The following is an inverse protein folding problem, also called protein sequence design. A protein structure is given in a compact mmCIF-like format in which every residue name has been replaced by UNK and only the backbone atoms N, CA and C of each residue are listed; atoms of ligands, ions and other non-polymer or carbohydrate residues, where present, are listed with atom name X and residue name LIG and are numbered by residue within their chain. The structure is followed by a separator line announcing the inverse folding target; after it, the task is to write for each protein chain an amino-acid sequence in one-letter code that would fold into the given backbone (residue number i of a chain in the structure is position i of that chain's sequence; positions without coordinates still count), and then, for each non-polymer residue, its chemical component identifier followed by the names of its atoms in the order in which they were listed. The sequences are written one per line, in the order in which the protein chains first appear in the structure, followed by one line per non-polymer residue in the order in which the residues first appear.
data_IF_316804465442
#
_entry.id   IF_316804465442
#
_cell.length_a   1.000
_cell.length_b   1.000
_cell.length_c   1.000
_cell.angle_alpha   90.00
_cell.angle_beta   90.00
_cell.angle_gamma   90.00
#
_symmetry.space_group_name_H-M   'P 1'
#
loop_
_entity.id
_entity.type
_entity.pdbx_description
1 polymer ?
#
# COMPACT_ATOMS: atom_id res chain seq x y z
N UNK A 1 -24.78 42.43 -17.01
CA UNK A 1 -23.72 42.84 -16.55
C UNK A 1 -23.03 41.94 -15.57
N UNK A 2 -21.84 41.44 -16.50
CA UNK A 2 -21.06 40.59 -15.57
C UNK A 2 -20.36 40.74 -14.11
N UNK A 3 -20.14 39.53 -12.91
CA UNK A 3 -19.01 39.34 -12.56
C UNK A 3 -19.30 38.63 -11.40
N UNK A 4 -18.40 37.88 -11.20
CA UNK A 4 -17.05 36.39 -11.26
C UNK A 4 -16.78 35.97 -9.93
N UNK A 5 -16.87 34.66 -9.51
CA UNK A 5 -15.86 33.97 -8.51
C UNK A 5 -15.06 34.36 -7.81
N UNK A 6 -15.05 34.24 -6.62
CA UNK A 6 -13.98 34.33 -5.65
C UNK A 6 -13.50 33.63 -4.87
N UNK A 7 -12.05 32.93 -5.62
CA UNK A 7 -10.94 32.05 -5.69
C UNK A 7 -10.15 32.62 -4.48
N UNK A 8 -10.28 32.15 -3.56
CA UNK A 8 -9.07 31.88 -2.22
C UNK A 8 -8.09 30.75 -2.52
N UNK A 9 -6.72 31.59 -3.02
CA UNK A 9 -5.43 31.23 -2.99
C UNK A 9 -5.04 30.53 -1.57
N UNK A 10 -4.51 29.57 -1.83
CA UNK A 10 -3.96 28.76 -0.58
C UNK A 10 -2.33 29.37 -0.72
N UNK A 11 -1.86 29.38 -0.25
CA UNK A 11 -0.16 29.55 -0.45
C UNK A 11 0.22 28.84 -0.18
N UNK A 12 1.56 28.07 -0.87
CA UNK A 12 2.43 26.90 -0.86
C UNK A 12 2.86 27.22 0.36
N UNK A 13 2.66 25.84 1.13
CA UNK A 13 3.58 25.43 2.35
C UNK A 13 5.54 25.29 2.11
N UNK A 14 6.14 26.34 2.10
CA UNK A 14 7.70 25.97 1.81
C UNK A 14 8.21 25.03 2.80
N UNK A 15 8.22 23.75 2.39
CA UNK A 15 8.91 22.81 3.39
C UNK A 15 10.68 22.74 3.26
N UNK A 16 11.37 23.02 4.23
CA UNK A 16 12.70 23.02 4.90
C UNK A 16 13.44 22.07 4.10
N UNK A 17 15.10 21.78 3.80
CA UNK A 17 15.93 21.00 3.20
C UNK A 17 15.92 19.94 4.55
N UNK A 18 15.44 18.30 4.15
CA UNK A 18 16.41 17.76 4.83
C UNK A 18 15.36 17.04 6.20
N UNK A 19 13.62 17.74 6.09
CA UNK A 19 12.69 16.72 6.54
C UNK A 19 11.95 15.73 5.44
N UNK A 20 11.88 14.61 6.01
CA UNK A 20 10.90 13.48 4.90
C UNK A 20 9.69 14.32 4.61
N UNK A 21 9.97 14.15 3.13
CA UNK A 21 8.61 14.68 2.13
C UNK A 21 7.27 14.02 3.00
N UNK A 22 6.52 14.57 3.02
CA UNK A 22 5.34 14.08 4.11
C UNK A 22 4.55 12.99 2.75
N UNK A 23 4.93 11.90 2.92
CA UNK A 23 4.19 10.84 1.61
C UNK A 23 2.66 11.69 1.25
N UNK A 24 2.11 11.78 0.08
CA UNK A 24 1.03 12.29 -0.59
C UNK A 24 0.49 11.41 -0.01
N UNK A 25 -0.71 12.05 0.50
CA UNK A 25 -2.68 11.60 0.02
C UNK A 25 -2.58 10.54 -0.86
N UNK A 26 -2.46 9.38 -0.94
CA UNK A 26 -2.75 8.85 -1.96
C UNK A 26 -2.03 7.36 -2.33
N UNK A 27 -0.71 7.73 -1.70
CA UNK A 27 -0.07 6.70 -1.73
C UNK A 27 -0.36 6.08 0.00
N UNK A 28 -1.32 4.75 -0.27
CA UNK A 28 -1.92 3.55 0.49
C UNK A 28 -0.08 2.99 1.16
N UNK A 29 -0.11 2.81 2.47
CA UNK A 29 1.30 2.31 3.14
C UNK A 29 1.41 0.43 2.59
N UNK A 30 0.79 0.13 1.72
CA UNK A 30 0.48 -0.85 0.89
C UNK A 30 1.50 -0.80 -0.56
N UNK A 31 1.46 0.14 -1.20
CA UNK A 31 2.82 0.63 -2.29
C UNK A 31 3.43 0.51 -1.39
N UNK A 32 4.08 0.98 -0.24
CA UNK A 32 5.84 1.02 0.19
C UNK A 32 6.42 -0.33 0.31
N UNK A 33 5.21 -1.13 1.28
CA UNK A 33 5.76 -2.50 1.32
C UNK A 33 5.63 -3.15 -0.01
N UNK A 34 4.45 -2.96 -1.01
CA UNK A 34 4.84 -3.48 -2.48
C UNK A 34 6.29 -3.54 -2.84
N UNK A 35 7.19 -2.37 -3.01
CA UNK A 35 8.14 -2.14 -3.45
C UNK A 35 9.19 -2.52 -3.23
N UNK A 36 9.56 -2.87 -1.73
CA UNK A 36 11.06 -3.90 -1.20
C UNK A 36 11.37 -4.62 -1.38
N UNK A 37 10.19 -5.95 -2.22
CA UNK A 37 10.49 -7.00 -2.13
C UNK A 37 11.39 -7.26 -3.31
N UNK A 38 10.86 -6.65 -4.76
CA UNK A 38 11.90 -6.90 -5.66
C UNK A 38 12.88 -6.40 -6.55
N UNK A 39 13.34 -5.46 -4.86
CA UNK A 39 14.90 -4.97 -5.31
C UNK A 39 15.42 -6.34 -4.82
N UNK A 40 15.22 -6.79 -3.48
CA UNK A 40 15.55 -8.20 -2.83
C UNK A 40 15.53 -8.91 -3.49
N UNK A 41 14.77 -9.46 -4.41
CA UNK A 41 14.91 -10.75 -5.47
C UNK A 41 15.53 -10.63 -6.92
N UNK A 42 15.95 -9.35 -6.92
CA UNK A 42 16.78 -8.95 -8.25
C UNK A 42 18.19 -8.91 -7.95
N UNK A 43 18.36 -9.21 -6.87
CA UNK A 43 20.13 -8.75 -6.28
C UNK A 43 19.98 -10.11 -5.79
N UNK A 44 19.42 -10.99 -5.48
CA UNK A 44 19.36 -12.56 -4.31
C UNK A 44 19.32 -13.56 -5.31
N UNK A 45 19.20 -12.73 -7.41
CA UNK A 45 19.14 -14.18 -8.24
C UNK A 45 20.86 -14.02 -8.73
N UNK A 46 21.37 -15.07 -8.63
CA UNK A 46 22.82 -15.32 -9.08
C UNK A 46 22.53 -15.26 -10.10
N UNK A 47 22.92 -13.96 -11.29
CA UNK A 47 23.33 -14.55 -12.92
C UNK A 47 24.41 -15.38 -12.82
N UNK A 48 24.32 -16.35 -12.33
CA UNK A 48 24.94 -17.44 -12.64
C UNK A 48 24.78 -17.68 -13.80
N UNK A 49 25.50 -18.52 -14.58
CA UNK A 49 25.39 -18.74 -16.08
C UNK A 49 25.20 -20.45 -15.99
N UNK A 50 24.09 -20.98 -15.22
CA UNK A 50 24.09 -22.29 -14.89
C UNK A 50 22.23 -22.19 -15.06
N UNK A 51 21.77 -21.68 -16.21
CA UNK A 51 20.42 -22.31 -16.75
C UNK A 51 20.56 -22.29 -18.44
N UNK A 52 21.80 -23.09 -18.51
CA UNK A 52 21.49 -23.53 -20.15
C UNK A 52 20.97 -25.04 -20.08
N UNK A 53 19.57 -24.31 -19.78
CA UNK A 53 18.82 -25.03 -20.58
C UNK A 53 18.12 -24.81 -21.60
N UNK A 54 18.19 -25.57 -22.65
CA UNK A 54 18.22 -24.56 -24.00
C UNK A 54 16.05 -24.61 -24.04
N UNK A 55 15.34 -23.85 -23.00
CA UNK A 55 14.57 -23.11 -23.16
C UNK A 55 14.69 -22.28 -24.71
N UNK A 56 14.20 -22.85 -26.02
CA UNK A 56 14.17 -22.23 -27.07
C UNK A 56 13.14 -20.66 -27.12
N UNK A 57 13.83 -19.55 -27.24
CA UNK A 57 12.87 -17.98 -27.29
C UNK A 57 11.28 -18.26 -27.39
N UNK A 58 10.60 -19.08 -28.06
CA UNK A 58 9.35 -19.49 -28.14
C UNK A 58 8.51 -19.49 -26.83
N UNK A 59 9.22 -20.78 -26.15
CA UNK A 59 8.99 -21.12 -25.21
C UNK A 59 8.76 -20.48 -24.11
N UNK A 60 10.33 -19.48 -24.20
CA UNK A 60 9.99 -18.68 -22.78
C UNK A 60 9.21 -17.48 -22.86
N UNK A 61 8.60 -16.74 -24.18
CA UNK A 61 8.01 -15.55 -24.50
C UNK A 61 6.31 -16.28 -23.92
N UNK A 62 5.90 -17.58 -24.22
CA UNK A 62 4.92 -18.43 -23.72
C UNK A 62 4.54 -18.22 -22.80
N UNK A 63 5.77 -18.69 -21.77
CA UNK A 63 5.90 -18.55 -20.59
C UNK A 63 5.46 -17.33 -19.96
N UNK A 64 6.02 -16.15 -20.68
CA UNK A 64 5.71 -14.52 -20.02
C UNK A 64 4.27 -14.36 -20.60
N UNK A 65 3.69 -14.72 -21.58
CA UNK A 65 2.32 -14.55 -21.83
C UNK A 65 1.47 -15.45 -20.96
N UNK A 66 1.55 -16.30 -20.53
CA UNK A 66 0.41 -17.24 -19.43
C UNK A 66 0.63 -16.34 -18.09
N UNK A 67 1.94 -16.16 -17.66
CA UNK A 67 2.62 -15.83 -16.32
C UNK A 67 1.49 -14.03 -16.09
N UNK A 68 1.52 -13.53 -17.45
CA UNK A 68 0.73 -12.31 -17.72
C UNK A 68 -0.53 -12.22 -17.19
N UNK A 69 -1.01 -13.27 -18.62
CA UNK A 69 -2.48 -13.56 -18.23
C UNK A 69 -3.05 -14.21 -16.95
N UNK A 70 -2.24 -14.99 -16.12
CA UNK A 70 -2.99 -15.03 -15.04
C UNK A 70 -2.44 -13.86 -14.05
N UNK A 71 -1.46 -13.04 -14.01
CA UNK A 71 -1.80 -11.71 -13.12
C UNK A 71 -2.47 -11.13 -13.47
N UNK A 72 -3.16 -10.73 -15.07
CA UNK A 72 -4.33 -10.08 -15.48
C UNK A 72 -5.69 -10.77 -14.41
N UNK A 73 -5.73 -11.66 -14.47
CA UNK A 73 -6.82 -12.60 -14.11
C UNK A 73 -7.11 -12.21 -12.71
N UNK A 74 -6.00 -12.32 -11.60
CA UNK A 74 -6.22 -12.51 -10.08
C UNK A 74 -6.14 -10.85 -10.10
N UNK A 75 -5.74 -10.19 -10.73
CA UNK A 75 -5.96 -8.75 -10.64
C UNK A 75 -7.17 -8.10 -10.36
N UNK A 76 -8.16 -8.68 -11.55
CA UNK A 76 -10.16 -8.49 -11.78
C UNK A 76 -10.74 -9.23 -10.29
N UNK A 77 -9.35 -10.55 -9.89
CA UNK A 77 -10.41 -11.05 -8.44
C UNK A 77 -10.15 -10.45 -7.09
N UNK A 78 -8.74 -9.68 -7.10
CA UNK A 78 -8.07 -8.55 -6.22
C UNK A 78 -9.49 -7.80 -6.43
N UNK A 79 -9.87 -6.69 -7.56
CA UNK A 79 -10.67 -5.62 -7.63
C UNK A 79 -12.33 -5.99 -7.15
N UNK A 80 -12.76 -7.57 -7.81
CA UNK A 80 -14.22 -7.93 -7.41
C UNK A 80 -13.59 -8.09 -5.94
N UNK A 81 -13.21 -9.01 -5.58
CA UNK A 81 -13.00 -8.85 -3.80
C UNK A 81 -13.19 -7.54 -3.16
N UNK A 82 -12.36 -6.43 -3.48
CA UNK A 82 -12.71 -4.81 -3.12
C UNK A 82 -13.65 -4.39 -3.15
N UNK A 83 -14.72 -4.25 -4.16
CA UNK A 83 -16.11 -4.23 -4.82
C UNK A 83 -17.15 -4.76 -3.78
N UNK A 84 -16.44 -6.04 -3.35
CA UNK A 84 -17.46 -6.73 -2.17
C UNK A 84 -17.62 -6.22 -0.88
N UNK A 85 -16.17 -6.04 -0.75
CA UNK A 85 -15.50 -4.92 0.81
C UNK A 85 -16.21 -3.72 1.00
N UNK A 86 -16.42 -3.14 -0.19
CA UNK A 86 -17.15 -1.66 -0.06
C UNK A 86 -18.29 -1.57 0.44
N UNK A 87 -19.28 -2.94 -0.16
CA UNK A 87 -20.35 -3.30 -0.07
C UNK A 87 -21.55 -3.31 1.77
N UNK A 88 -20.03 -3.73 2.65
CA UNK A 88 -19.86 -4.45 3.74
C UNK A 88 -19.71 -3.12 4.89
N UNK A 89 -20.58 -2.82 5.52
CA UNK A 89 -20.68 -1.55 6.90
C UNK A 89 -19.26 -1.88 7.54
N UNK A 90 -18.20 -0.80 7.14
CA UNK A 90 -16.54 -1.06 8.01
C UNK A 90 -17.28 -0.70 9.42
N UNK A 91 -16.05 -1.28 10.19
CA UNK A 91 -16.16 -1.17 11.53
C UNK A 91 -15.65 0.35 12.19
N UNK A 92 -16.29 0.88 12.69
CA UNK A 92 -16.22 2.09 13.09
C UNK A 92 -15.31 2.71 14.53
N UNK A 93 -14.45 3.20 14.91
CA UNK A 93 -13.71 3.08 16.04
C UNK A 93 -14.25 4.47 16.98
N UNK A 94 -13.97 4.53 17.94
CA UNK A 94 -14.28 5.21 18.84
C UNK A 94 -12.99 5.99 19.00
N UNK A 95 -13.08 7.64 19.17
CA UNK A 95 -12.65 8.40 19.50
C UNK A 95 -11.94 8.53 20.96
N UNK A 96 -12.78 8.44 21.41
CA UNK A 96 -13.04 8.73 22.85
C UNK A 96 -14.49 8.37 23.42
N UNK A 97 -14.63 8.24 24.71
CA UNK A 97 -15.67 7.64 25.71
C UNK A 97 -16.57 8.55 26.12
N UNK A 98 -17.51 8.54 26.80
CA UNK A 98 -18.31 9.51 27.74
C UNK A 98 -17.70 8.80 29.05
N UNK A 99 -17.41 8.98 30.18
CA UNK A 99 -17.36 8.25 31.67
C UNK A 99 -18.58 7.37 32.00
N UNK A 100 -19.66 6.85 31.57
CA UNK A 100 -20.29 5.99 31.41
C UNK A 100 -20.01 4.65 30.23
N UNK A 101 -19.12 4.83 29.35
CA UNK A 101 -18.30 4.02 28.17
C UNK A 101 -19.56 3.83 27.21
N UNK A 102 -20.48 4.88 26.97
CA UNK A 102 -21.61 5.02 26.49
C UNK A 102 -21.52 5.44 25.34
N UNK A 103 -21.35 6.59 24.99
CA UNK A 103 -21.37 7.48 23.96
C UNK A 103 -19.77 8.08 23.13
N UNK A 104 -19.65 7.81 22.04
CA UNK A 104 -18.73 8.10 21.72
C UNK A 104 -18.20 9.82 21.12
N UNK A 105 -17.26 10.27 21.59
CA UNK A 105 -16.98 11.47 20.80
C UNK A 105 -16.67 11.77 19.82
N UNK A 106 -16.50 11.02 18.92
CA UNK A 106 -16.19 10.74 17.44
C UNK A 106 -15.43 9.49 17.03
N UNK A 107 -15.77 8.99 15.69
CA UNK A 107 -15.64 7.98 15.54
C UNK A 107 -14.71 8.06 13.85
N UNK A 108 -13.57 7.34 13.93
CA UNK A 108 -13.11 6.53 12.32
C UNK A 108 -12.88 5.65 11.99
N UNK A 109 -13.33 5.53 10.74
CA UNK A 109 -13.46 3.97 9.66
C UNK A 109 -12.19 3.61 9.38
N UNK A 110 -12.13 2.30 9.63
CA UNK A 110 -11.16 1.26 9.02
C UNK A 110 -10.74 1.20 7.53
N UNK A 111 -11.48 1.82 6.77
CA UNK A 111 -11.89 1.62 5.44
C UNK A 111 -10.62 2.80 5.14
N UNK A 112 -11.21 3.63 5.75
CA UNK A 112 -10.34 5.52 5.24
C UNK A 112 -9.20 5.55 5.73
N UNK A 113 -8.48 4.98 7.12
CA UNK A 113 -7.91 5.23 7.99
C UNK A 113 -7.06 3.88 8.45
N UNK A 114 -5.49 4.07 8.53
CA UNK A 114 -4.78 2.77 8.56
C UNK A 114 -5.12 2.50 10.24
N UNK A 115 -5.04 1.29 11.29
CA UNK A 115 -5.32 0.83 12.07
C UNK A 115 -4.40 1.78 13.42
N UNK A 116 -2.99 2.06 12.89
CA UNK A 116 -1.99 3.01 13.27
C UNK A 116 -1.90 4.46 13.24
N UNK A 117 -2.75 5.16 12.00
CA UNK A 117 -3.38 6.40 11.99
C UNK A 117 -4.60 6.81 12.85
N UNK A 118 -5.17 5.71 13.40
CA UNK A 118 -6.71 5.57 13.92
C UNK A 118 -6.22 5.64 15.60
N UNK A 119 -4.93 4.39 15.99
CA UNK A 119 -4.39 4.62 17.47
C UNK A 119 -3.83 6.18 18.25
N UNK A 120 -2.92 6.69 16.78
CA UNK A 120 -2.37 8.06 17.09
C UNK A 120 -3.59 9.00 17.22
N UNK A 121 -4.53 9.02 16.64
CA UNK A 121 -5.81 9.68 16.67
C UNK A 121 -6.59 9.83 18.16
N UNK A 122 -6.75 8.19 18.38
CA UNK A 122 -6.95 8.07 20.29
C UNK A 122 -6.27 8.36 20.69
N UNK A 123 -4.94 8.61 20.82
CA UNK A 123 -3.90 9.06 21.84
C UNK A 123 -4.03 10.57 22.21
N UNK A 124 -3.31 11.22 20.54
CA UNK A 124 -3.53 12.26 20.42
C UNK A 124 -4.83 12.86 21.11
N UNK A 125 -6.03 12.55 21.48
CA UNK A 125 -7.41 13.25 21.29
C UNK A 125 -7.21 12.89 23.00
N UNK A 126 -7.16 12.07 23.71
CA UNK A 126 -6.73 11.96 25.11
C UNK A 126 -5.76 12.67 26.16
N UNK A 127 -4.73 13.31 24.97
CA UNK A 127 -4.08 14.27 25.46
C UNK A 127 -4.44 15.24 25.67
N UNK A 128 -5.45 15.56 24.66
CA UNK A 128 -6.13 17.11 24.23
C UNK A 128 -6.89 17.15 25.41
N UNK A 129 -7.70 16.20 25.82
CA UNK A 129 -8.92 16.02 26.92
C UNK A 129 -8.20 15.87 28.23
N UNK A 130 -6.87 15.33 28.47
CA UNK A 130 -6.18 15.50 29.54
C UNK A 130 -5.59 17.19 29.48
N UNK A 131 -5.11 17.86 29.03
CA UNK A 131 -4.58 19.49 28.92
C UNK A 131 -6.08 20.22 29.47
N UNK A 132 -7.33 19.77 28.80
CA UNK A 132 -8.50 20.46 28.78
C UNK A 132 -9.03 20.55 30.46
N UNK A 133 -9.03 19.24 30.92
CA UNK A 133 -9.88 19.16 31.87
C UNK A 133 -9.15 18.76 33.05
N UNK A 134 -7.47 18.66 33.38
CA UNK A 134 -6.90 18.02 34.25
C UNK A 134 -5.74 19.56 34.54
N UNK A 135 -5.82 20.86 34.09
CA UNK A 135 -5.21 21.72 34.33
C UNK A 135 -4.26 22.10 35.70
N UNK A 136 -3.31 22.51 35.67
CA UNK A 136 -2.34 22.84 36.64
C UNK A 136 -3.40 24.10 37.61
N UNK A 137 -4.35 24.65 37.29
CA UNK A 137 -5.66 25.18 37.89
C UNK A 137 -6.36 24.58 38.36
N UNK A 138 -7.18 23.94 37.43
CA UNK A 138 -7.87 22.92 37.99
C UNK A 138 -7.56 21.60 39.10
N UNK A 139 -6.11 21.40 38.97
CA UNK A 139 -5.43 20.89 39.98
C UNK A 139 -5.60 21.29 41.56
N UNK A 140 -5.56 22.32 41.48
CA UNK A 140 -5.44 23.10 42.80
C UNK A 140 -6.69 23.48 43.53
N UNK A 141 -7.48 23.87 42.30
CA UNK A 141 -9.19 24.02 42.21
C UNK A 141 -9.71 22.88 42.78
N UNK A 142 -9.61 21.87 42.48
CA UNK A 142 -10.46 20.76 42.65
C UNK A 142 -10.03 19.29 42.12
N UNK A 143 -8.85 19.11 42.85
CA UNK A 143 -7.80 18.23 42.72
C UNK A 143 -8.65 16.78 43.02
N UNK A 144 -9.52 16.06 43.69
CA UNK A 144 -10.59 15.25 43.72
C UNK A 144 -11.48 14.97 42.59
N UNK A 145 -11.65 15.82 41.72
CA UNK A 145 -12.39 15.72 40.11
C UNK A 145 -11.11 15.90 39.45
N UNK A 146 -10.25 16.26 39.26
CA UNK A 146 -9.27 16.00 38.77
C UNK A 146 -8.76 14.50 38.73
N UNK A 147 -8.72 13.49 39.27
CA UNK A 147 -8.26 12.13 39.95
C UNK A 147 -9.32 11.76 39.36
N UNK A 148 -10.73 11.96 39.42
CA UNK A 148 -12.14 11.16 38.87
C UNK A 148 -11.82 11.05 37.53
N UNK A 149 -11.76 12.30 37.01
CA UNK A 149 -10.95 12.72 35.71
C UNK A 149 -9.97 12.16 34.60
N UNK A 150 -9.25 11.96 35.61
CA UNK A 150 -7.89 10.88 34.99
C UNK A 150 -8.60 9.27 35.00
N UNK A 151 -9.04 8.96 36.00
CA UNK A 151 -9.38 7.50 35.81
C UNK A 151 -10.48 7.28 34.72
N UNK A 152 -11.13 8.06 34.10
CA UNK A 152 -12.28 8.21 33.63
C UNK A 152 -11.55 8.20 31.84
N UNK A 153 -10.60 9.12 31.68
CA UNK A 153 -9.82 9.36 30.51
C UNK A 153 -8.64 8.04 30.12
N UNK A 154 -8.20 7.56 31.22
CA UNK A 154 -7.76 6.17 31.19
C UNK A 154 -8.72 5.34 30.89
N UNK A 155 -9.56 4.85 31.32
CA UNK A 155 -10.60 3.86 31.26
C UNK A 155 -11.23 3.72 29.29
N UNK A 156 -11.76 5.24 29.59
CA UNK A 156 -11.76 5.61 27.62
C UNK A 156 -10.95 5.66 26.99
N UNK A 157 -9.77 5.71 27.22
CA UNK A 157 -7.99 5.46 26.14
C UNK A 157 -8.31 3.77 26.02
N UNK A 158 -8.11 3.31 26.88
CA UNK A 158 -7.90 1.68 27.10
C UNK A 158 -9.09 0.64 26.37
N UNK A 159 -10.69 1.54 26.42
CA UNK A 159 -11.71 1.07 25.72
C UNK A 159 -11.64 0.93 24.31
N UNK A 160 -11.22 2.28 23.84
CA UNK A 160 -11.13 2.56 22.45
C UNK A 160 -10.21 2.02 22.10
N UNK A 161 -9.02 2.10 22.27
CA UNK A 161 -7.76 0.87 21.89
C UNK A 161 -7.97 -0.67 22.26
N UNK A 162 -9.33 -1.05 22.64
CA UNK A 162 -9.61 -2.33 22.50
C UNK A 162 -10.51 -2.17 21.61
N UNK A 163 -11.81 -1.68 21.61
CA UNK A 163 -12.80 -1.75 20.24
C UNK A 163 -11.56 -1.74 18.83
N UNK A 164 -10.58 -0.71 18.70
CA UNK A 164 -9.88 -0.73 17.74
C UNK A 164 -8.99 -1.77 17.25
N UNK A 165 -8.66 -2.60 18.25
CA UNK A 165 -8.18 -4.14 17.76
C UNK A 165 -9.40 -4.95 18.08
N UNK A 166 -10.33 -4.65 18.16
CA UNK A 166 -11.65 -5.57 17.89
C UNK A 166 -12.30 -5.34 16.59
N UNK A 167 -12.09 -4.42 16.15
CA UNK A 167 -12.63 -3.66 14.83
C UNK A 167 -11.65 -4.23 13.42
N UNK A 168 -10.36 -4.26 14.03
CA UNK A 168 -9.16 -5.09 12.76
C UNK A 168 -9.58 -6.03 13.13
N UNK A 169 -10.01 -6.86 13.84
CA UNK A 169 -10.25 -8.66 14.16
C UNK A 169 -11.49 -9.05 12.76
N UNK A 170 -12.36 -7.84 13.30
CA UNK A 170 -13.78 -7.70 12.37
C UNK A 170 -13.83 -7.25 11.03
N UNK A 171 -12.44 -6.25 10.95
CA UNK A 171 -12.27 -6.15 9.32
C UNK A 171 -11.35 -7.42 8.55
N UNK A 172 -10.72 -7.60 8.95
CA UNK A 172 -9.90 -9.29 8.55
C UNK A 172 -10.60 -9.89 8.38
N UNK A 173 -11.56 -10.49 9.35
CA UNK A 173 -12.67 -11.50 9.00
C UNK A 173 -13.37 -11.20 7.39
N UNK A 174 -13.56 -9.61 7.37
CA UNK A 174 -14.56 -9.25 6.13
C UNK A 174 -13.60 -9.42 4.80
N UNK A 175 -12.17 -9.87 5.13
CA UNK A 175 -11.60 -9.54 4.03
C UNK A 175 -11.55 -11.21 3.38
N UNK A 176 -11.24 -11.78 4.68
CA UNK A 176 -10.87 -13.22 4.36
C UNK A 176 -12.34 -13.53 4.02
N UNK A 177 -13.38 -13.66 4.24
CA UNK A 177 -14.79 -13.75 3.86
C UNK A 177 -14.67 -13.56 2.69
N UNK A 178 -14.30 -12.18 2.00
CA UNK A 178 -14.36 -11.61 0.48
C UNK A 178 -13.80 -12.39 -0.22
N UNK A 179 -12.57 -13.20 0.38
CA UNK A 179 -11.48 -13.83 -0.96
C UNK A 179 -10.38 -12.76 -1.00
N UNK A 180 -10.29 -11.85 0.09
CA UNK A 180 -9.55 -10.06 -0.56
C UNK A 180 -7.71 -11.01 -0.13
N UNK A 181 -7.54 -11.96 1.26
CA UNK A 181 -6.49 -11.99 1.45
C UNK A 181 -5.96 -13.42 0.34
N UNK A 182 -6.99 -14.24 0.29
CA UNK A 182 -6.76 -14.95 -1.23
C UNK A 182 -5.86 -14.53 -2.42
N UNK A 183 -7.13 -13.91 -2.85
CA UNK A 183 -6.82 -12.96 -4.30
C UNK A 183 -5.15 -12.49 -3.96
N UNK A 184 -4.57 -11.81 -2.76
CA UNK A 184 -3.38 -10.84 -2.55
C UNK A 184 -2.70 -11.70 -2.61
N UNK A 185 -2.66 -12.94 -1.75
CA UNK A 185 -1.29 -13.94 -1.70
C UNK A 185 -1.06 -14.40 -3.21
N UNK A 186 -2.19 -14.87 -3.84
CA UNK A 186 -1.87 -15.15 -5.25
C UNK A 186 -1.32 -14.28 -6.49
N UNK A 187 -2.11 -12.96 -6.00
CA UNK A 187 -1.21 -11.13 -6.91
C UNK A 187 0.34 -11.67 -6.90
N UNK A 188 0.71 -11.53 -5.49
CA UNK A 188 1.84 -11.65 -4.81
C UNK A 188 2.86 -12.44 -5.56
N UNK A 189 2.05 -13.57 -5.52
CA UNK A 189 3.01 -14.80 -6.07
C UNK A 189 3.12 -14.88 -7.90
N UNK A 190 1.98 -14.05 -8.53
CA UNK A 190 1.91 -14.37 -9.78
C UNK A 190 2.66 -13.02 -10.44
N UNK A 191 2.76 -11.95 -9.46
CA UNK A 191 3.38 -10.72 -9.68
C UNK A 191 5.44 -11.26 -9.75
N UNK A 192 5.67 -12.20 -8.58
CA UNK A 192 6.90 -12.67 -8.76
C UNK A 192 7.63 -13.44 -10.22
N UNK A 193 6.31 -14.37 -10.43
CA UNK A 193 6.15 -15.01 -11.47
C UNK A 193 6.49 -14.35 -12.94
N UNK A 194 5.58 -13.54 -12.97
CA UNK A 194 5.75 -12.03 -14.22
C UNK A 194 6.95 -11.59 -14.26
N UNK A 195 7.60 -10.92 -13.44
CA UNK A 195 8.58 -10.44 -13.35
C UNK A 195 9.95 -11.48 -13.46
N UNK A 196 9.64 -12.81 -13.39
CA UNK A 196 10.82 -13.99 -13.74
C UNK A 196 10.83 -14.20 -14.70
N UNK A 197 9.66 -14.51 -15.29
CA UNK A 197 9.30 -14.99 -16.74
C UNK A 197 9.75 -13.89 -18.12
N UNK A 198 9.65 -12.66 -17.51
CA UNK A 198 9.92 -11.32 -18.08
C UNK A 198 11.37 -11.29 -18.16
N UNK A 199 12.38 -11.10 -17.32
CA UNK A 199 13.61 -11.16 -16.91
C UNK A 199 14.50 -12.88 -17.94
N UNK A 200 13.53 -13.39 -18.09
CA UNK A 200 14.09 -14.83 -18.64
C UNK A 200 14.08 -14.91 -20.41
N UNK A 201 13.46 -14.13 -20.67
CA UNK A 201 13.18 -13.73 -22.32
C UNK A 201 14.15 -12.74 -22.16
N UNK A 202 14.14 -11.60 -21.38
CA UNK A 202 15.32 -10.44 -21.76
C UNK A 202 16.87 -10.83 -21.85
N UNK A 203 16.87 -11.67 -20.96
CA UNK A 203 18.45 -12.40 -20.53
C UNK A 203 18.81 -13.32 -21.77
N UNK A 204 17.79 -14.02 -22.61
CA UNK A 204 18.04 -14.73 -23.56
C UNK A 204 18.70 -14.13 -24.60
N UNK A 205 19.93 -14.94 -25.14
CA UNK A 205 20.59 -14.53 -25.98
C UNK A 205 20.42 -15.05 -27.11
N UNK A 206 19.55 -14.30 -28.54
CA UNK A 206 19.41 -15.17 -29.75
C UNK A 206 20.67 -15.87 -30.51
N UNK A 207 19.58 -16.75 -30.72
CA UNK A 207 21.15 -17.78 -31.46
C UNK A 207 20.89 -17.48 -33.12
N UNK A 208 19.94 -16.80 -33.57
CA UNK A 208 19.72 -16.52 -34.80
C UNK A 208 19.42 -15.03 -35.00
N UNK A 209 19.55 -14.96 -36.45
CA UNK A 209 18.76 -13.49 -36.77
C UNK A 209 16.56 -13.08 -36.91
N UNK A 210 16.65 -14.81 -36.94
CA UNK A 210 14.68 -14.98 -36.66
C UNK A 210 14.59 -14.79 -35.25
N UNK A 211 15.46 -15.46 -34.19
CA UNK A 211 15.16 -15.44 -32.72
C UNK A 211 15.33 -13.76 -32.42
N UNK A 212 16.58 -12.99 -32.80
CA UNK A 212 16.63 -12.11 -32.82
C UNK A 212 15.17 -10.77 -32.79
N UNK A 213 15.01 -10.92 -34.71
CA UNK A 213 13.74 -10.49 -35.29
C UNK A 213 12.55 -10.68 -33.78
N UNK A 214 12.25 -12.39 -33.63
CA UNK A 214 11.36 -12.39 -32.48
C UNK A 214 11.21 -11.86 -31.15
N UNK A 215 12.61 -11.57 -30.59
CA UNK A 215 12.43 -10.86 -29.31
C UNK A 215 12.21 -9.24 -29.37
N UNK A 216 13.03 -8.62 -31.14
CA UNK A 216 12.27 -7.37 -31.24
C UNK A 216 11.00 -6.99 -30.98
N UNK A 217 10.17 -8.04 -31.39
CA UNK A 217 8.82 -8.19 -31.65
C UNK A 217 8.27 -7.92 -30.56
N UNK A 218 8.30 -9.40 -29.51
CA UNK A 218 7.93 -8.69 -28.14
C UNK A 218 8.17 -7.66 -27.23
N UNK A 219 9.74 -7.26 -27.70
CA UNK A 219 9.91 -6.13 -26.68
C UNK A 219 8.65 -4.68 -27.36
N UNK A 220 8.91 -5.10 -28.80
CA UNK A 220 7.73 -3.62 -29.31
C UNK A 220 6.59 -4.15 -29.21
N UNK A 221 5.83 -4.90 -28.86
CA UNK A 221 4.50 -5.15 -28.46
C UNK A 221 4.38 -4.95 -26.31
N UNK A 222 5.72 -5.29 -25.97
CA UNK A 222 5.86 -4.85 -24.71
C UNK A 222 5.70 -3.35 -24.26
N UNK A 223 6.07 -2.77 -25.25
CA UNK A 223 6.24 -1.02 -25.35
C UNK A 223 5.05 -0.30 -25.53
N UNK A 224 4.82 -0.81 -26.93
CA UNK A 224 3.47 -0.49 -26.95
C UNK A 224 1.85 -0.18 -26.32
N UNK A 225 1.94 -1.09 -25.62
CA UNK A 225 1.10 -1.76 -24.38
C UNK A 225 1.38 -0.55 -23.08
N UNK A 226 1.51 1.05 -23.87
CA UNK A 226 1.73 1.69 -22.59
C UNK A 226 0.58 1.68 -21.20
N UNK A 227 0.36 -0.11 -21.13
CA UNK A 227 -0.71 0.36 -19.73
C UNK A 227 0.34 -0.49 -18.55
N UNK A 228 0.92 -0.05 -18.59
CA UNK A 228 2.05 -0.45 -18.02
C UNK A 228 2.29 0.35 -16.77
N UNK A 229 1.37 0.88 -15.65
CA UNK A 229 1.42 1.45 -14.59
C UNK A 229 1.10 0.92 -13.62
N UNK A 230 1.44 -0.25 -13.15
CA UNK A 230 1.44 -1.04 -12.20
C UNK A 230 3.07 -1.90 -11.86
N UNK A 231 4.05 -1.33 -12.77
CA UNK A 231 5.47 -1.38 -12.64
C UNK A 231 6.56 -0.79 -13.11
N UNK A 232 5.71 0.69 -13.78
CA UNK A 232 6.52 1.26 -14.47
C UNK A 232 8.14 2.14 -13.18
N UNK A 233 8.01 2.63 -11.91
CA UNK A 233 9.01 2.50 -10.72
C UNK A 233 10.25 1.66 -11.13
N UNK A 234 10.21 0.45 -11.04
CA UNK A 234 10.80 -1.13 -11.28
C UNK A 234 11.00 -1.65 -12.35
N UNK A 235 10.55 -1.23 -13.50
CA UNK A 235 10.64 -1.76 -14.59
C UNK A 235 12.49 -0.50 -15.05
N UNK A 236 11.92 0.99 -14.95
CA UNK A 236 12.45 1.37 -15.33
C UNK A 236 14.12 1.58 -15.00
N UNK A 237 14.13 1.19 -13.19
CA UNK A 237 15.48 0.55 -12.87
C UNK A 237 15.82 -0.20 -13.03
N UNK A 238 15.44 -1.93 -13.62
CA UNK A 238 15.93 -3.06 -14.21
C UNK A 238 16.12 -2.52 -15.37
N UNK A 239 15.23 -2.14 -16.59
CA UNK A 239 15.69 -1.80 -17.66
C UNK A 239 16.87 -1.33 -17.87
N UNK A 240 16.99 0.12 -17.26
CA UNK A 240 18.04 0.98 -16.85
C UNK A 240 19.55 -0.16 -16.29
N UNK A 241 19.40 -0.87 -15.93
CA UNK A 241 20.73 -1.70 -15.47
C UNK A 241 21.08 -2.71 -16.39
N UNK A 242 20.15 -3.21 -16.91
CA UNK A 242 20.49 -4.53 -17.88
C UNK A 242 20.85 -3.23 -19.19
N UNK A 243 20.35 -2.09 -19.61
CA UNK A 243 20.84 -1.62 -20.82
C UNK A 243 22.22 -1.19 -20.67
N UNK A 244 22.50 -0.63 -19.24
CA UNK A 244 23.89 -0.25 -18.87
C UNK A 244 25.04 -1.25 -19.00
N UNK A 245 24.30 -2.40 -18.39
CA UNK A 245 25.36 -3.85 -18.89
C UNK A 245 26.02 -3.73 -20.30
N UNK A 246 25.11 -4.07 -20.85
CA UNK A 246 24.70 -4.46 -22.39
C UNK A 246 25.49 -3.19 -23.50
N UNK A 247 25.81 -2.39 -23.27
CA UNK A 247 26.66 -1.06 -23.83
C UNK A 247 28.11 -1.29 -23.00
N UNK A 248 28.14 -2.00 -22.54
CA UNK A 248 29.74 -2.32 -21.62
C UNK A 248 30.71 -3.76 -21.83
N UNK A 249 29.49 -4.45 -22.69
CA UNK A 249 29.67 -5.65 -23.51
C UNK A 249 30.69 -5.63 -24.78
#
# INVERSE_FOLDING_TARGET
MTTTSDSRSVAPLQLKPGEPRPVEPGMSRRHFLRNASLVAVASAIPLSAAAATVSALPALIEANRAARQAFEQVALDVEAAELALEKVDSPLVPLSLTPDGRRPSGMLDLAVYSPEGIEREIRETHAKLREKHISPYQQIMAPAGCEEMARNLDASLTSCLRALADAVKQRRRLEDAAGLTEANERWSALRIELGSSMISVLAHTPASPAEAAMKAEWLAALLDERQYHLMVDEFDALVGSIAGQAVQA
#
